data_IF_938139221687
#
_entry.id   IF_938139221687
#
_cell.length_a   1.000
_cell.length_b   1.000
_cell.length_c   1.000
_cell.angle_alpha   90.00
_cell.angle_beta   90.00
_cell.angle_gamma   90.00
#
_symmetry.space_group_name_H-M   'P 1'
#
loop_
_entity.id
_entity.type
_entity.pdbx_description
1 polymer ?
#
# COMPACT_ATOMS: atom_id res chain seq x y z
N UNK A 1 66.93 -112.72 41.35
CA UNK A 1 66.41 -113.97 41.44
C UNK A 1 64.92 -113.83 40.77
N UNK A 2 64.34 -114.41 40.14
CA UNK A 2 63.31 -114.22 39.88
C UNK A 2 62.99 -113.09 39.04
N UNK A 3 61.86 -113.15 37.72
CA UNK A 3 61.61 -114.00 36.75
C UNK A 3 60.30 -113.71 35.62
N UNK A 4 60.02 -114.01 34.60
CA UNK A 4 59.42 -114.22 33.67
C UNK A 4 58.71 -112.53 33.35
N UNK A 5 58.51 -111.69 32.19
CA UNK A 5 57.67 -112.06 30.43
C UNK A 5 56.54 -112.19 31.17
N UNK A 6 55.36 -111.58 30.45
CA UNK A 6 55.26 -111.24 29.06
C UNK A 6 54.01 -110.79 29.03
N UNK A 7 54.05 -109.54 27.62
CA UNK A 7 53.02 -109.63 26.55
C UNK A 7 51.91 -109.61 27.02
N UNK A 8 50.64 -108.36 26.83
CA UNK A 8 49.97 -108.26 24.96
C UNK A 8 49.51 -107.11 24.97
N UNK A 9 49.71 -105.70 23.82
CA UNK A 9 49.10 -105.93 22.62
C UNK A 9 47.44 -105.25 22.88
N UNK A 10 47.26 -103.95 22.52
CA UNK A 10 48.39 -103.71 20.32
C UNK A 10 47.35 -102.22 20.34
N UNK A 11 48.03 -101.60 19.41
CA UNK A 11 47.96 -100.81 18.72
C UNK A 11 46.58 -100.25 18.59
N UNK A 12 46.65 -98.57 18.64
CA UNK A 12 46.42 -97.65 17.22
C UNK A 12 46.77 -96.06 16.98
N UNK A 13 47.15 -95.75 16.15
CA UNK A 13 47.93 -94.76 15.30
C UNK A 13 47.56 -92.84 15.70
N UNK A 14 48.23 -92.29 15.22
CA UNK A 14 47.96 -90.86 16.09
C UNK A 14 47.71 -90.07 15.14
N UNK A 15 47.60 -88.51 15.84
CA UNK A 15 47.26 -87.19 15.26
C UNK A 15 47.71 -86.21 15.93
N UNK A 16 48.53 -84.65 16.23
CA UNK A 16 48.10 -83.78 16.71
C UNK A 16 47.07 -82.80 16.05
N UNK A 17 46.69 -82.20 17.34
CA UNK A 17 47.38 -80.47 17.37
C UNK A 17 46.13 -79.82 18.18
N UNK A 18 46.97 -79.24 19.23
CA UNK A 18 47.19 -78.09 19.94
C UNK A 18 46.22 -77.41 20.57
N UNK A 19 46.41 -76.40 21.97
CA UNK A 19 46.26 -75.08 22.59
C UNK A 19 44.72 -75.37 23.60
N UNK A 20 44.67 -74.54 24.30
CA UNK A 20 45.04 -72.96 24.88
C UNK A 20 45.69 -72.71 26.39
N UNK A 21 46.18 -71.62 26.42
CA UNK A 21 46.61 -70.51 27.05
C UNK A 21 45.75 -70.00 28.37
N UNK A 22 46.24 -69.68 29.66
CA UNK A 22 45.07 -69.38 30.70
C UNK A 22 46.14 -68.16 30.81
N UNK A 23 45.41 -66.43 31.09
CA UNK A 23 45.66 -65.51 31.71
C UNK A 23 45.55 -65.74 33.26
N UNK A 24 46.01 -64.61 34.04
CA UNK A 24 46.03 -64.28 35.54
C UNK A 24 46.23 -62.92 35.28
N UNK A 25 45.35 -62.09 35.79
CA UNK A 25 45.33 -60.71 35.97
C UNK A 25 46.37 -59.90 37.16
N UNK A 26 46.29 -58.28 36.29
CA UNK A 26 46.89 -57.46 37.15
C UNK A 26 45.20 -56.09 37.73
N UNK A 27 45.22 -56.10 38.93
CA UNK A 27 44.32 -54.96 39.75
C UNK A 27 44.87 -54.47 40.54
N UNK A 28 45.16 -52.65 39.90
CA UNK A 28 45.38 -51.75 40.66
C UNK A 28 45.89 -50.19 39.58
N UNK A 29 44.85 -49.60 39.02
CA UNK A 29 45.12 -48.78 37.95
C UNK A 29 43.80 -48.05 38.16
N UNK A 30 42.63 -48.15 38.72
CA UNK A 30 41.64 -47.60 38.51
C UNK A 30 40.87 -46.11 39.72
N UNK A 31 41.94 -45.48 40.39
CA UNK A 31 41.28 -44.84 41.02
C UNK A 31 42.15 -42.92 40.91
N UNK A 32 42.86 -43.03 39.88
CA UNK A 32 44.00 -41.97 39.73
C UNK A 32 43.15 -41.11 38.80
N UNK A 33 42.58 -41.66 37.46
CA UNK A 33 41.09 -40.86 36.51
C UNK A 33 40.23 -40.35 36.77
N UNK A 34 39.47 -40.68 37.91
CA UNK A 34 38.49 -39.72 38.18
C UNK A 34 38.51 -38.79 38.82
N UNK A 35 39.19 -38.00 39.35
CA UNK A 35 39.69 -36.63 39.95
C UNK A 35 39.50 -35.85 38.68
N UNK A 36 40.29 -35.98 37.60
CA UNK A 36 40.72 -35.10 36.86
C UNK A 36 39.17 -34.42 35.27
N UNK A 37 38.73 -35.63 35.51
CA UNK A 37 37.47 -35.48 35.07
C UNK A 37 36.19 -34.41 35.73
N UNK A 38 36.26 -34.52 36.63
CA UNK A 38 35.09 -33.47 37.59
C UNK A 38 35.96 -31.95 37.49
N UNK A 39 37.72 -32.21 37.80
CA UNK A 39 37.70 -30.92 37.76
C UNK A 39 38.03 -30.13 36.50
N UNK A 40 38.41 -31.00 35.23
CA UNK A 40 37.74 -30.35 33.65
C UNK A 40 36.40 -30.17 33.15
N UNK A 41 35.35 -30.64 33.96
CA UNK A 41 34.03 -30.20 33.87
C UNK A 41 33.44 -28.57 34.71
N UNK A 42 34.25 -28.44 35.75
CA UNK A 42 34.15 -27.44 36.69
C UNK A 42 34.73 -26.61 36.17
N UNK A 43 35.55 -26.37 35.28
CA UNK A 43 36.58 -24.95 34.80
C UNK A 43 35.42 -24.76 33.73
N UNK A 44 35.06 -25.39 32.90
CA UNK A 44 34.19 -25.24 31.42
C UNK A 44 33.12 -24.68 32.13
N UNK A 45 31.76 -24.84 33.32
CA UNK A 45 31.15 -24.16 33.60
C UNK A 45 31.51 -23.08 33.98
N UNK A 46 32.72 -22.68 34.65
CA UNK A 46 32.86 -21.45 35.33
C UNK A 46 33.07 -20.44 33.97
N UNK A 47 33.57 -20.71 33.31
CA UNK A 47 34.31 -20.45 31.49
C UNK A 47 33.18 -20.03 31.37
N UNK A 48 32.05 -20.82 31.02
CA UNK A 48 30.70 -20.48 29.93
C UNK A 48 29.93 -19.24 30.50
N UNK A 49 29.89 -18.72 31.77
CA UNK A 49 29.33 -17.51 32.15
C UNK A 49 30.05 -16.66 31.76
N UNK A 50 31.59 -16.17 31.68
CA UNK A 50 31.69 -14.75 31.20
C UNK A 50 31.38 -14.92 29.27
N UNK A 51 31.44 -16.20 28.94
CA UNK A 51 31.43 -16.09 27.24
C UNK A 51 29.30 -15.82 26.75
N UNK A 52 28.39 -16.45 27.72
CA UNK A 52 27.57 -16.36 27.81
C UNK A 52 26.68 -14.47 28.10
N UNK A 53 27.66 -14.31 29.06
CA UNK A 53 27.56 -12.75 29.31
C UNK A 53 28.45 -11.34 28.00
N UNK A 54 29.33 -12.46 27.64
CA UNK A 54 30.24 -11.33 26.55
C UNK A 54 28.75 -11.17 25.33
N UNK A 55 27.95 -12.37 25.06
CA UNK A 55 27.71 -12.68 23.49
C UNK A 55 26.10 -11.97 24.05
N UNK A 56 25.57 -12.02 25.29
CA UNK A 56 24.15 -11.35 25.36
C UNK A 56 24.79 -9.57 25.51
N UNK A 57 25.77 -9.50 25.77
CA UNK A 57 26.52 -7.29 25.77
C UNK A 57 26.84 -7.59 24.15
N UNK A 58 27.09 -8.24 23.03
CA UNK A 58 27.01 -8.33 21.79
C UNK A 58 25.49 -8.36 20.51
N UNK A 59 24.72 -8.58 21.64
CA UNK A 59 23.47 -8.62 21.04
C UNK A 59 22.80 -7.08 20.64
N UNK A 60 22.61 -6.69 19.21
CA UNK A 60 22.37 -5.95 18.72
C UNK A 60 21.02 -5.38 19.84
N UNK A 61 20.37 -4.20 20.18
CA UNK A 61 19.52 -3.75 21.15
C UNK A 61 18.33 -3.91 19.55
N UNK A 62 17.58 -4.78 20.30
CA UNK A 62 16.16 -5.43 19.57
C UNK A 62 16.02 -3.97 19.40
N UNK A 63 15.46 -3.38 17.90
CA UNK A 63 15.19 -2.18 17.51
C UNK A 63 13.50 -2.45 17.69
N UNK A 64 13.56 -1.41 18.73
CA UNK A 64 12.16 -0.97 19.59
C UNK A 64 10.99 -0.56 18.13
N UNK A 65 9.90 -1.53 18.12
CA UNK A 65 9.21 -1.68 17.31
C UNK A 65 8.26 -0.10 17.13
N UNK A 66 8.55 0.70 15.42
CA UNK A 66 7.87 1.71 15.93
C UNK A 66 6.50 1.58 16.09
N UNK A 67 5.85 2.53 17.02
CA UNK A 67 4.06 2.69 17.42
C UNK A 67 3.48 2.47 16.18
N UNK A 68 2.65 1.25 15.87
CA UNK A 68 1.96 0.54 14.68
C UNK A 68 1.19 1.70 14.96
N UNK A 69 1.10 2.97 13.33
CA UNK A 69 0.78 4.07 13.04
C UNK A 69 -0.57 3.00 12.86
N UNK A 70 -1.95 3.90 14.03
CA UNK A 70 -3.23 3.57 13.61
C UNK A 70 -3.73 3.86 12.54
N UNK A 71 -3.70 2.88 11.94
CA UNK A 71 -4.92 3.10 10.45
C UNK A 71 -6.00 3.27 10.59
N UNK A 72 -6.46 4.43 10.44
CA UNK A 72 -7.67 4.69 10.13
C UNK A 72 -8.30 4.37 9.41
N UNK A 73 -9.23 2.88 10.09
CA UNK A 73 -9.87 1.97 9.17
C UNK A 73 -10.87 3.07 7.72
N UNK A 74 -10.56 2.01 6.97
CA UNK A 74 -11.43 2.70 6.10
C UNK A 74 -13.18 3.04 6.08
N UNK A 75 -13.76 2.85 5.54
CA UNK A 75 -15.59 3.29 5.57
C UNK A 75 -15.89 2.42 5.93
N UNK A 76 -16.98 2.05 7.04
CA UNK A 76 -17.82 0.49 6.91
C UNK A 76 -18.47 0.40 5.64
N UNK A 77 -18.70 -0.70 5.38
CA UNK A 77 -20.00 -1.11 4.88
C UNK A 77 -20.98 -0.49 4.65
N UNK A 78 -21.58 0.05 6.07
CA UNK A 78 -22.98 0.27 6.15
C UNK A 78 -22.58 1.70 5.89
N UNK A 79 -21.40 2.77 6.12
CA UNK A 79 -20.88 3.63 5.76
C UNK A 79 -21.17 4.32 3.95
N UNK A 80 -20.14 3.19 3.37
CA UNK A 80 -20.43 2.71 2.14
C UNK A 80 -22.06 2.71 1.75
N UNK A 81 -22.99 1.74 2.36
CA UNK A 81 -24.08 1.72 1.76
C UNK A 81 -25.13 3.15 1.81
N UNK A 82 -24.96 3.55 3.17
CA UNK A 82 -25.66 5.00 3.25
C UNK A 82 -25.40 6.09 2.01
N UNK A 83 -24.12 6.12 1.73
CA UNK A 83 -23.54 6.32 0.61
C UNK A 83 -24.13 6.21 -1.00
N UNK A 84 -24.08 4.80 -1.11
CA UNK A 84 -25.20 4.89 -2.15
C UNK A 84 -26.18 5.11 -2.55
N UNK A 85 -26.87 4.69 -1.22
CA UNK A 85 -28.60 5.04 -0.95
C UNK A 85 -28.81 6.60 -1.17
N UNK A 86 -28.50 7.03 -0.66
CA UNK A 86 -28.11 8.87 -0.86
C UNK A 86 -28.13 9.40 -2.23
N UNK A 87 -26.94 8.69 -2.66
CA UNK A 87 -26.60 9.38 -4.44
C UNK A 87 -27.62 8.46 -4.89
N UNK A 88 -28.73 7.57 -5.31
CA UNK A 88 -30.04 7.21 -5.83
C UNK A 88 -30.98 7.90 -5.07
N UNK A 89 -31.07 8.01 -4.19
CA UNK A 89 -32.09 8.97 -3.76
C UNK A 89 -32.01 10.50 -4.27
N UNK A 90 -31.05 10.85 -4.19
CA UNK A 90 -30.98 12.66 -5.08
C UNK A 90 -31.38 12.73 -6.39
N UNK A 91 -30.63 11.32 -7.17
CA UNK A 91 -30.87 11.01 -8.44
C UNK A 91 -32.57 11.36 -8.81
N UNK A 92 -33.28 10.22 -7.84
CA UNK A 92 -34.83 9.92 -8.00
C UNK A 92 -35.44 11.11 -7.59
N UNK A 93 -35.30 12.22 -6.58
CA UNK A 93 -35.50 13.23 -6.09
C UNK A 93 -35.42 14.43 -7.26
N UNK A 94 -33.98 15.12 -8.25
CA UNK A 94 -33.80 15.66 -9.34
C UNK A 94 -34.58 15.11 -10.22
N UNK A 95 -35.06 13.83 -10.54
CA UNK A 95 -35.60 13.17 -11.65
C UNK A 95 -37.01 13.30 -11.60
N UNK A 96 -37.71 13.30 -10.07
CA UNK A 96 -38.97 13.30 -9.74
C UNK A 96 -40.24 14.20 -10.69
N UNK A 97 -40.83 14.55 -10.73
CA UNK A 97 -41.94 15.45 -11.25
C UNK A 97 -43.28 15.18 -10.59
N UNK A 98 -44.41 16.32 -10.42
CA UNK A 98 -45.87 15.75 -10.28
C UNK A 98 -46.32 14.31 -10.73
N UNK A 99 -46.18 14.56 -12.38
CA UNK A 99 -46.97 13.44 -13.17
C UNK A 99 -46.29 12.24 -13.50
N UNK A 100 -44.88 11.71 -13.19
CA UNK A 100 -44.06 11.21 -13.03
C UNK A 100 -43.25 11.31 -11.57
N UNK A 101 -43.45 10.66 -10.42
CA UNK A 101 -42.33 10.56 -8.91
C UNK A 101 -41.69 9.67 -9.60
N UNK A 102 -41.47 8.72 -10.65
CA UNK A 102 -40.38 7.48 -10.22
C UNK A 102 -40.32 6.93 -9.56
N UNK A 103 -39.07 6.35 -9.03
CA UNK A 103 -38.22 5.74 -8.05
C UNK A 103 -38.39 6.31 -6.69
N UNK A 104 -38.73 7.83 -6.50
CA UNK A 104 -38.72 8.69 -5.52
C UNK A 104 -39.44 8.07 -4.10
N UNK A 105 -40.65 7.62 -4.57
CA UNK A 105 -41.44 6.75 -3.50
C UNK A 105 -40.87 5.38 -2.76
N UNK A 106 -39.71 5.17 -3.25
CA UNK A 106 -38.79 3.82 -2.72
C UNK A 106 -38.34 4.32 -1.17
N UNK A 107 -37.71 5.85 -1.51
CA UNK A 107 -37.01 6.94 -0.23
C UNK A 107 -37.76 7.54 0.49
N UNK A 108 -39.18 8.12 0.21
CA UNK A 108 -39.79 8.80 0.96
C UNK A 108 -41.74 8.59 0.68
N UNK A 109 -42.51 8.90 1.70
CA UNK A 109 -43.34 8.51 1.69
C UNK A 109 -43.79 9.70 0.83
N UNK A 110 -44.56 9.67 -0.39
CA UNK A 110 -44.87 11.16 -1.52
C UNK A 110 -46.01 11.73 -0.68
N UNK A 111 -47.05 11.07 0.14
CA UNK A 111 -48.01 12.28 0.49
C UNK A 111 -47.51 12.94 1.56
N UNK A 112 -46.42 12.35 2.15
CA UNK A 112 -45.56 13.82 2.83
C UNK A 112 -45.32 14.74 2.16
N UNK A 113 -45.12 14.68 0.81
CA UNK A 113 -44.68 16.09 -0.02
C UNK A 113 -45.65 16.98 -0.51
N UNK A 114 -45.63 17.94 0.47
CA UNK A 114 -46.10 19.41 -0.16
C UNK A 114 -46.71 19.91 -1.41
N UNK A 115 -45.42 19.89 -2.35
CA UNK A 115 -44.72 20.11 -3.59
C UNK A 115 -44.18 19.33 -4.11
N UNK A 116 -44.04 18.85 -5.34
CA UNK A 116 -43.12 18.24 -6.64
C UNK A 116 -42.62 19.26 -7.61
N UNK A 117 -42.18 19.09 -8.33
CA UNK A 117 -41.61 19.80 -9.57
C UNK A 117 -42.37 19.74 -10.58
N UNK A 118 -42.94 20.69 -11.47
CA UNK A 118 -43.82 20.17 -12.53
C UNK A 118 -42.99 19.38 -13.44
N UNK A 119 -41.50 19.86 -13.73
CA UNK A 119 -40.93 18.97 -14.67
C UNK A 119 -39.53 18.19 -13.79
N UNK A 120 -39.04 17.37 -14.40
CA UNK A 120 -37.75 16.83 -13.96
C UNK A 120 -36.52 18.10 -14.26
N UNK A 121 -35.55 18.05 -13.28
CA UNK A 121 -34.64 17.96 -12.94
C UNK A 121 -33.89 17.47 -13.80
N UNK A 122 -33.07 17.71 -15.13
CA UNK A 122 -31.75 17.49 -16.06
C UNK A 122 -30.81 17.44 -15.14
N UNK A 123 -30.19 16.50 -14.97
CA UNK A 123 -29.02 16.31 -14.52
C UNK A 123 -27.78 15.16 -14.84
N UNK A 124 -26.58 15.02 -14.50
CA UNK A 124 -25.47 14.18 -15.07
C UNK A 124 -24.28 14.13 -14.05
N UNK A 125 -23.50 12.94 -14.09
CA UNK A 125 -22.64 12.56 -13.29
C UNK A 125 -22.76 12.93 -11.53
N UNK A 126 -23.80 11.94 -11.22
CA UNK A 126 -23.86 12.68 -9.79
C UNK A 126 -22.64 11.14 -8.80
N UNK A 127 -22.17 11.88 -7.88
CA UNK A 127 -21.20 11.59 -7.39
C UNK A 127 -21.40 11.54 -5.64
N UNK A 128 -20.92 10.45 -4.78
CA UNK A 128 -20.71 11.03 -3.45
C UNK A 128 -19.68 11.59 -3.07
N UNK A 129 -19.67 13.29 -2.04
CA UNK A 129 -18.90 13.79 -1.88
C UNK A 129 -18.05 13.31 -0.64
N UNK A 130 -18.79 12.83 -0.02
CA UNK A 130 -18.27 12.56 1.95
C UNK A 130 -19.18 12.09 2.58
N UNK A 131 -19.01 11.25 3.53
CA UNK A 131 -20.07 10.55 4.02
C UNK A 131 -19.21 10.47 5.53
N UNK A 132 -19.99 11.27 6.18
CA UNK A 132 -19.48 11.88 7.76
C UNK A 132 -20.72 11.16 8.74
N UNK A 133 -20.39 10.17 9.58
CA UNK A 133 -21.19 9.55 10.69
C UNK A 133 -21.51 10.73 11.60
N UNK A 134 -22.65 11.26 12.16
CA UNK A 134 -23.03 11.92 13.21
C UNK A 134 -22.82 11.42 14.45
N UNK A 135 -21.63 11.74 15.39
CA UNK A 135 -21.38 11.64 16.19
C UNK A 135 -23.12 11.32 17.66
N UNK A 136 -22.54 10.03 18.36
CA UNK A 136 -23.19 9.76 19.15
C UNK A 136 -25.08 9.49 18.66
N UNK A 137 -24.96 9.35 17.24
CA UNK A 137 -26.71 9.23 16.48
C UNK A 137 -26.40 7.95 15.63
N UNK A 138 -27.57 7.57 15.26
CA UNK A 138 -27.69 6.40 13.91
C UNK A 138 -27.72 7.26 12.77
N UNK A 139 -27.13 8.42 13.11
CA UNK A 139 -27.47 9.16 11.33
C UNK A 139 -25.69 8.85 10.61
N UNK A 140 -25.73 9.66 9.45
CA UNK A 140 -24.99 9.62 8.66
C UNK A 140 -25.35 10.39 7.23
N UNK A 141 -24.02 11.48 7.64
CA UNK A 141 -24.19 13.13 6.90
C UNK A 141 -23.48 12.28 5.57
N UNK A 142 -24.76 12.18 4.19
CA UNK A 142 -24.01 12.17 3.19
C UNK A 142 -24.41 13.70 2.09
N UNK A 143 -22.55 13.74 1.37
CA UNK A 143 -22.97 14.94 0.91
C UNK A 143 -22.67 14.15 -1.04
N UNK A 144 -23.78 14.49 -1.99
CA UNK A 144 -24.22 13.60 -3.14
C UNK A 144 -23.37 15.58 -3.90
N UNK A 145 -22.88 15.35 -5.09
CA UNK A 145 -22.97 15.97 -5.93
C UNK A 145 -23.19 15.84 -7.67
N UNK A 146 -23.51 16.91 -8.26
CA UNK A 146 -24.22 16.48 -9.72
C UNK A 146 -24.20 17.36 -10.59
N UNK A 147 -24.13 17.04 -12.28
CA UNK A 147 -24.23 18.96 -12.83
C UNK A 147 -25.23 18.53 -13.47
N UNK A 148 -25.97 19.55 -12.84
CA UNK A 148 -27.68 20.03 -13.51
C UNK A 148 -27.60 21.20 -13.92
N UNK A 149 -28.51 20.99 -15.11
CA UNK A 149 -29.38 21.86 -15.86
C UNK A 149 -30.03 23.04 -15.54
N UNK A 150 -28.95 24.62 -15.89
CA UNK A 150 -30.04 25.51 -15.39
C UNK A 150 -29.13 26.51 -16.69
N UNK A 151 -30.98 27.31 -16.31
CA UNK A 151 -30.61 28.48 -17.43
C UNK A 151 -29.91 29.77 -16.98
N UNK A 152 -28.84 30.12 -17.29
CA UNK A 152 -28.23 31.05 -17.33
C UNK A 152 -28.65 32.59 -18.31
N UNK A 153 -29.17 33.17 -17.51
CA UNK A 153 -29.87 34.61 -18.30
C UNK A 153 -28.69 35.83 -18.40
N UNK A 154 -28.14 36.27 -19.29
CA UNK A 154 -27.42 37.35 -19.26
C UNK A 154 -28.50 38.84 -19.58
N UNK A 155 -28.12 39.67 -18.39
CA UNK A 155 -28.61 41.08 -18.02
C UNK A 155 -28.81 42.47 -19.50
N UNK A 156 -27.13 41.54 -20.12
CA UNK A 156 -26.87 42.03 -21.83
C UNK A 156 -27.51 42.38 -22.96
N UNK A 157 -28.13 41.05 -23.01
CA UNK A 157 -28.73 40.34 -24.34
C UNK A 157 -30.42 39.65 -24.18
N UNK A 158 -31.03 39.43 -24.45
CA UNK A 158 -32.47 38.64 -24.58
C UNK A 158 -31.85 37.36 -25.16
N UNK A 159 -31.21 36.67 -24.78
CA UNK A 159 -29.98 35.09 -24.88
C UNK A 159 -29.72 34.91 -23.56
N UNK A 160 -31.00 33.86 -23.59
CA UNK A 160 -30.83 32.93 -22.03
C UNK A 160 -30.08 31.49 -22.81
N UNK A 161 -29.12 31.83 -21.98
CA UNK A 161 -28.20 29.85 -22.30
C UNK A 161 -28.08 29.08 -21.21
N UNK A 162 -28.03 27.56 -21.37
CA UNK A 162 -28.20 26.50 -20.97
C UNK A 162 -26.48 26.02 -20.54
N UNK A 163 -26.48 26.08 -18.83
CA UNK A 163 -24.92 25.64 -18.43
C UNK A 163 -25.61 24.49 -17.21
N UNK A 164 -23.98 23.88 -16.99
CA UNK A 164 -24.14 22.37 -16.51
C UNK A 164 -23.52 22.63 -14.97
N UNK A 165 -23.99 23.69 -14.28
CA UNK A 165 -23.16 23.69 -13.09
C UNK A 165 -23.04 22.45 -12.12
N UNK A 166 -21.59 22.46 -10.90
CA UNK A 166 -22.02 21.51 -10.00
C UNK A 166 -22.45 21.84 -9.10
N UNK A 167 -23.76 20.90 -8.66
CA UNK A 167 -24.25 21.11 -7.50
C UNK A 167 -24.31 20.06 -6.48
N UNK A 168 -24.18 20.24 -5.22
CA UNK A 168 -24.22 19.82 -3.85
C UNK A 168 -25.02 19.71 -3.02
N UNK A 169 -25.25 18.62 -2.82
CA UNK A 169 -26.82 18.26 -2.03
C UNK A 169 -26.27 17.11 -0.61
N UNK A 170 -26.83 18.03 0.66
CA UNK A 170 -26.44 16.79 2.06
C UNK A 170 -27.71 16.42 2.05
N UNK A 171 -27.74 15.10 2.70
CA UNK A 171 -28.64 13.81 2.75
C UNK A 171 -28.58 13.74 3.92
N UNK A 172 -29.35 13.36 5.17
CA UNK A 172 -29.36 12.76 6.21
C UNK A 172 -29.92 11.40 6.07
N UNK A 173 -28.93 10.55 6.45
CA UNK A 173 -29.51 8.39 6.82
C UNK A 173 -29.70 8.06 7.95
N UNK A 174 -30.64 7.58 8.66
CA UNK A 174 -30.64 6.71 9.51
C UNK A 174 -30.15 5.39 9.00
N UNK A 175 -29.01 5.09 9.65
CA UNK A 175 -28.53 3.75 9.53
C UNK A 175 -28.22 2.56 10.80
N UNK A 176 -29.62 1.89 10.34
CA UNK A 176 -29.94 0.92 11.66
C UNK A 176 -29.80 -0.45 11.57
N UNK A 177 -28.41 -1.08 11.82
CA UNK A 177 -28.31 -2.37 11.58
C UNK A 177 -27.59 -2.49 9.80
N UNK A 178 -28.80 -3.34 9.32
CA UNK A 178 -28.87 -3.28 7.89
C UNK A 178 -29.93 -2.43 7.01
N UNK A 179 -30.63 -1.78 7.74
CA UNK A 179 -31.57 -1.04 7.32
C UNK A 179 -30.88 0.75 7.44
N UNK A 180 -31.47 1.38 5.57
CA UNK A 180 -31.29 2.90 5.75
C UNK A 180 -32.53 3.39 5.40
N UNK A 181 -32.63 4.30 5.41
CA UNK A 181 -33.50 5.76 5.51
C UNK A 181 -33.11 7.03 5.32
N UNK A 182 -33.82 7.65 4.16
CA UNK A 182 -33.44 9.03 4.63
C UNK A 182 -34.21 9.89 5.59
N UNK A 183 -33.95 10.78 6.49
CA UNK A 183 -34.65 11.41 7.41
C UNK A 183 -35.34 12.40 6.93
N UNK A 184 -35.36 13.36 6.00
CA UNK A 184 -35.86 14.12 5.41
C UNK A 184 -35.59 14.35 3.62
N UNK A 185 -35.60 15.53 3.28
CA UNK A 185 -35.39 16.25 1.63
C UNK A 185 -34.13 16.11 1.37
N UNK A 186 -33.26 15.81 0.75
CA UNK A 186 -31.92 16.57 0.08
C UNK A 186 -31.93 18.18 -0.01
N UNK A 187 -30.85 18.93 0.67
CA UNK A 187 -30.69 20.22 0.60
C UNK A 187 -29.72 20.80 0.33
N UNK A 188 -29.56 21.84 -0.46
CA UNK A 188 -28.37 22.27 -1.68
C UNK A 188 -27.64 22.82 -0.14
N UNK A 189 -26.00 22.27 -0.80
CA UNK A 189 -25.07 22.98 0.37
C UNK A 189 -24.22 23.71 -0.62
N UNK A 190 -22.76 24.21 -0.10
CA UNK A 190 -22.37 25.13 -1.04
C UNK A 190 -20.87 24.30 -1.76
N UNK A 191 -20.33 24.28 -2.18
CA UNK A 191 -19.13 23.31 -2.98
C UNK A 191 -18.00 23.62 -1.49
N UNK A 192 -17.32 22.21 -1.68
CA UNK A 192 -15.74 22.33 -1.14
C UNK A 192 -14.70 23.71 -1.68
N UNK A 193 -14.13 23.96 -0.65
CA UNK A 193 -13.41 25.19 -1.13
C UNK A 193 -12.18 24.69 -1.51
N UNK A 194 -11.80 25.26 -2.95
CA UNK A 194 -10.94 24.71 -3.43
C UNK A 194 -9.30 25.62 -2.48
N UNK A 195 -8.60 24.11 -2.49
CA UNK A 195 -6.83 24.54 -1.42
C UNK A 195 -5.81 25.13 -2.57
N UNK A 196 -5.13 25.47 -1.79
CA UNK A 196 -4.00 26.28 -2.58
C UNK A 196 -3.30 25.12 -2.89
N UNK A 197 -2.44 25.38 -4.53
CA UNK A 197 -1.30 24.77 -4.93
C UNK A 197 -0.35 24.10 -3.93
N UNK A 198 0.32 23.10 -3.45
CA UNK A 198 1.21 22.37 -2.90
C UNK A 198 2.35 22.64 -3.79
N UNK A 199 3.56 23.28 -3.18
CA UNK A 199 4.64 22.76 -3.57
C UNK A 199 5.53 21.62 -4.01
N UNK A 200 6.06 21.15 -5.06
CA UNK A 200 6.30 19.77 -4.74
C UNK A 200 8.30 19.85 -5.14
N UNK A 201 8.87 18.60 -4.50
CA UNK A 201 10.17 18.34 -4.41
C UNK A 201 11.24 19.07 -5.55
N UNK A 202 10.63 18.61 -6.64
CA UNK A 202 11.32 18.01 -7.80
C UNK A 202 11.70 19.64 -8.71
N UNK A 203 13.13 19.82 -7.79
CA UNK A 203 13.76 20.99 -8.43
C UNK A 203 15.21 20.91 -9.89
N UNK A 204 14.87 19.66 -9.93
CA UNK A 204 15.98 19.59 -10.77
C UNK A 204 15.50 18.94 -12.37
N UNK A 205 15.60 19.53 -13.71
CA UNK A 205 14.81 19.46 -14.62
C UNK A 205 16.50 18.42 -15.44
N UNK A 206 15.77 17.27 -16.13
CA UNK A 206 16.63 16.11 -16.45
C UNK A 206 16.73 16.14 -17.85
N UNK A 207 17.65 16.53 -18.52
CA UNK A 207 17.99 16.09 -20.67
C UNK A 207 16.98 14.60 -20.64
N UNK A 208 16.29 14.86 -21.57
CA UNK A 208 16.13 13.38 -22.68
C UNK A 208 17.25 12.76 -22.52
N UNK A 209 18.36 13.05 -22.89
CA UNK A 209 19.79 12.66 -23.35
C UNK A 209 20.21 11.68 -21.72
N UNK A 210 19.71 12.16 -20.89
CA UNK A 210 20.08 11.36 -19.08
C UNK A 210 19.66 9.84 -19.55
N UNK A 211 20.59 9.13 -19.00
CA UNK A 211 20.41 7.59 -19.05
C UNK A 211 18.96 7.48 -17.43
N UNK A 212 18.84 8.62 -17.10
CA UNK A 212 17.15 8.15 -15.87
C UNK A 212 16.74 8.38 -16.62
N UNK A 213 16.33 9.59 -17.79
CA UNK A 213 15.55 9.78 -18.98
C UNK A 213 15.10 9.15 -19.79
N UNK A 214 16.17 8.33 -20.21
CA UNK A 214 16.00 6.66 -21.30
C UNK A 214 15.09 5.88 -20.95
N UNK A 215 15.57 5.51 -19.29
CA UNK A 215 15.03 4.61 -18.85
C UNK A 215 13.34 5.02 -18.55
N UNK A 216 13.08 6.08 -17.90
CA UNK A 216 11.95 6.56 -17.79
C UNK A 216 11.12 6.34 -18.89
N UNK A 217 11.69 6.96 -20.17
CA UNK A 217 10.71 6.86 -21.45
C UNK A 217 10.30 5.61 -22.19
N UNK A 218 11.57 4.48 -21.69
CA UNK A 218 11.41 3.07 -21.94
C UNK A 218 10.03 2.61 -21.22
N UNK A 219 10.45 2.39 -19.60
CA UNK A 219 9.63 2.15 -18.57
C UNK A 219 8.25 2.54 -19.32
N UNK A 220 7.95 3.60 -19.34
CA UNK A 220 6.48 4.77 -19.52
C UNK A 220 5.64 4.05 -21.11
N UNK A 221 6.83 3.71 -22.18
CA UNK A 221 6.58 3.07 -23.05
C UNK A 221 6.18 1.90 -23.48
N UNK A 222 6.61 0.75 -22.49
CA UNK A 222 6.27 -0.32 -22.44
C UNK A 222 4.92 -0.59 -21.68
N UNK A 223 4.83 0.33 -20.75
CA UNK A 223 3.74 0.32 -19.19
C UNK A 223 2.73 0.98 -20.26
N UNK A 224 2.49 2.07 -20.85
CA UNK A 224 1.39 2.70 -21.43
C UNK A 224 0.80 1.92 -22.99
N UNK A 225 1.58 2.36 -23.43
CA UNK A 225 1.63 1.82 -24.77
C UNK A 225 2.16 0.16 -25.13
N UNK A 226 3.07 -0.49 -24.07
CA UNK A 226 2.83 -1.82 -24.66
C UNK A 226 4.45 -2.14 -26.04
N UNK A 227 5.06 -0.57 -25.67
CA UNK A 227 6.45 -1.06 -26.24
C UNK A 227 7.99 -1.71 -25.74
N UNK A 228 7.56 -2.93 -25.35
CA UNK A 228 9.03 -3.79 -25.47
C UNK A 228 8.40 -4.34 -23.83
N UNK A 229 9.28 -4.91 -23.67
CA UNK A 229 9.70 -5.59 -22.23
C UNK A 229 9.58 -4.55 -20.99
N UNK A 230 8.62 -4.77 -19.97
CA UNK A 230 8.32 -3.33 -18.93
C UNK A 230 9.38 -4.16 -18.10
N UNK A 231 9.86 -5.39 -17.25
CA UNK A 231 10.57 -6.29 -16.57
C UNK A 231 12.37 -5.79 -17.00
N UNK A 232 12.65 -5.01 -18.00
CA UNK A 232 13.81 -4.98 -18.61
C UNK A 232 14.45 -3.54 -17.90
N UNK A 233 13.05 -2.51 -17.46
CA UNK A 233 13.13 -1.21 -17.11
C UNK A 233 12.72 -1.02 -15.64
N UNK A 234 12.55 -2.48 -15.25
CA UNK A 234 12.23 -2.48 -13.79
C UNK A 234 13.40 -3.10 -12.92
N UNK A 235 13.09 -2.53 -11.57
CA UNK A 235 13.61 -3.08 -10.30
C UNK A 235 13.27 -4.55 -10.28
N UNK A 236 14.19 -5.59 -10.00
CA UNK A 236 14.12 -6.75 -9.28
C UNK A 236 12.96 -6.89 -8.23
N UNK A 237 12.12 -7.22 -8.16
CA UNK A 237 10.96 -8.04 -7.14
C UNK A 237 9.52 -6.67 -7.23
N UNK A 238 10.02 -6.15 -8.37
CA UNK A 238 8.53 -5.50 -9.04
C UNK A 238 7.64 -6.03 -9.24
N UNK A 239 6.25 -5.93 -9.03
CA UNK A 239 5.30 -6.30 -9.95
C UNK A 239 4.38 -5.52 -10.61
N UNK A 240 5.32 -4.73 -11.51
CA UNK A 240 4.14 -3.94 -12.46
C UNK A 240 3.78 -4.71 -13.80
N UNK A 241 2.29 -4.50 -14.01
CA UNK A 241 1.43 -4.94 -14.56
C UNK A 241 1.19 -3.80 -15.95
N UNK A 242 1.66 -4.09 -17.15
CA UNK A 242 1.40 -2.91 -18.03
C UNK A 242 -0.06 -3.12 -18.59
N UNK A 243 -0.61 -1.76 -18.93
CA UNK A 243 -2.05 -1.56 -19.18
C UNK A 243 -2.25 -2.53 -20.73
N UNK A 244 -3.32 -3.50 -20.39
CA UNK A 244 -3.59 -4.64 -21.22
C UNK A 244 -5.20 -4.16 -21.88
N UNK A 245 -5.56 -4.55 -22.91
CA UNK A 245 -5.18 -3.74 -24.53
C UNK A 245 -4.13 -2.22 -23.81
N UNK A 246 -3.51 -2.24 -24.89
CA UNK A 246 -2.47 -0.87 -24.99
C UNK A 246 -3.23 0.16 -25.78
N UNK A 247 -4.02 1.15 -24.50
CA UNK A 247 -4.77 1.94 -25.03
C UNK A 247 -4.24 3.54 -25.86
N UNK A 248 -2.98 3.35 -25.83
CA UNK A 248 -1.94 4.48 -26.55
C UNK A 248 -1.14 3.95 -27.81
N UNK A 249 -0.98 4.44 -28.74
CA UNK A 249 0.02 4.11 -29.67
C UNK A 249 1.56 4.66 -29.35
N UNK A 250 1.48 6.23 -28.80
CA UNK A 250 2.66 6.92 -28.97
C UNK A 250 2.79 7.42 -27.43
N UNK A 251 3.36 7.30 -26.45
CA UNK A 251 4.29 8.18 -25.28
C UNK A 251 5.31 8.59 -25.45
N UNK A 252 5.54 9.96 -24.85
CA UNK A 252 6.33 11.03 -24.90
C UNK A 252 7.06 11.69 -24.10
N UNK A 253 7.51 11.69 -23.31
CA UNK A 253 8.37 12.29 -21.85
C UNK A 253 8.83 13.52 -22.49
N UNK A 254 8.02 14.82 -22.04
CA UNK A 254 9.10 15.71 -22.98
C UNK A 254 9.21 16.80 -21.64
N UNK A 255 8.42 16.91 -20.51
CA UNK A 255 9.46 17.58 -19.21
C UNK A 255 9.64 16.27 -17.86
N UNK A 256 10.76 16.16 -17.30
CA UNK A 256 11.22 15.35 -16.58
C UNK A 256 12.01 16.09 -15.52
N UNK A 257 11.53 16.18 -14.41
CA UNK A 257 11.91 16.82 -13.17
C UNK A 257 12.61 15.51 -12.23
N UNK A 258 13.47 16.05 -11.27
CA UNK A 258 14.19 15.39 -10.26
C UNK A 258 14.36 15.83 -8.92
N UNK A 259 13.86 15.29 -8.12
CA UNK A 259 14.62 15.84 -6.10
C UNK A 259 16.10 16.12 -6.31
N UNK A 260 16.63 15.37 -6.85
CA UNK A 260 18.08 15.36 -6.94
C UNK A 260 18.95 14.64 -8.16
N UNK A 261 19.83 15.95 -9.00
CA UNK A 261 20.11 15.74 -9.78
C UNK A 261 21.34 14.01 -10.35
N UNK A 262 20.14 13.15 -11.16
CA UNK A 262 20.79 11.86 -11.33
C UNK A 262 22.30 11.55 -11.70
N UNK A 263 22.85 10.25 -11.27
CA UNK A 263 24.43 10.76 -11.50
C UNK A 263 24.16 10.03 -12.78
N UNK A 264 25.37 10.07 -13.69
CA UNK A 264 25.23 9.61 -15.22
C UNK A 264 25.68 8.14 -15.11
N UNK A 265 26.71 7.90 -14.38
CA UNK A 265 26.94 5.93 -14.04
C UNK A 265 26.52 5.91 -12.52
N UNK A 266 25.25 5.53 -11.92
CA UNK A 266 25.02 5.35 -10.43
C UNK A 266 25.53 4.76 -9.85
N UNK A 267 26.08 4.54 -8.70
CA UNK A 267 26.18 3.76 -7.71
C UNK A 267 25.20 2.64 -7.22
N UNK A 268 25.36 1.17 -6.72
CA UNK A 268 24.50 0.43 -6.48
C UNK A 268 23.90 1.00 -5.02
N UNK A 269 22.20 0.81 -5.01
CA UNK A 269 21.46 1.59 -3.86
C UNK A 269 21.30 2.55 -4.74
N UNK A 270 21.86 3.65 -5.33
CA UNK A 270 21.50 5.10 -5.52
C UNK A 270 20.13 5.50 -5.65
N UNK A 271 19.16 6.47 -5.18
CA UNK A 271 17.85 6.21 -5.40
C UNK A 271 17.75 7.90 -5.78
N UNK A 272 16.89 7.94 -7.17
CA UNK A 272 16.13 9.30 -7.29
C UNK A 272 15.05 9.03 -7.72
N UNK A 273 14.07 10.49 -7.05
CA UNK A 273 12.63 10.43 -7.24
C UNK A 273 12.44 11.27 -8.53
N UNK A 274 11.34 10.46 -9.56
CA UNK A 274 11.20 11.88 -11.13
C UNK A 274 9.72 12.28 -10.74
N UNK A 275 9.56 13.39 -11.43
CA UNK A 275 8.40 13.53 -12.20
C UNK A 275 8.75 13.82 -13.44
N UNK A 276 7.62 12.90 -14.00
CA UNK A 276 7.83 12.75 -15.34
C UNK A 276 6.18 13.60 -16.21
N UNK A 277 6.49 14.36 -17.23
CA UNK A 277 5.04 14.71 -17.55
C UNK A 277 4.89 14.28 -18.91
N UNK A 278 4.40 13.62 -19.23
CA UNK A 278 4.19 13.06 -20.53
C UNK A 278 2.85 13.20 -21.75
N UNK A 279 3.23 13.12 -23.02
CA UNK A 279 2.41 13.27 -24.11
C UNK A 279 2.04 11.81 -24.51
N UNK A 280 0.18 11.59 -24.34
CA UNK A 280 -0.15 10.02 -24.65
C UNK A 280 -1.33 10.47 -25.99
N UNK A 281 -0.90 9.27 -27.17
CA UNK A 281 -1.58 9.39 -28.44
C UNK A 281 -2.42 8.25 -28.05
N UNK A 282 -3.72 8.27 -28.34
CA UNK A 282 -4.37 7.19 -28.61
C UNK A 282 -4.57 6.40 -30.11
N UNK A 283 -4.92 4.97 -30.67
CA UNK A 283 -5.43 5.16 -31.70
C UNK A 283 -6.36 5.89 -32.68
N UNK A 284 -7.04 6.80 -31.94
CA UNK A 284 -7.95 7.88 -32.41
C UNK A 284 -7.73 9.18 -32.98
N UNK A 285 -6.16 9.16 -32.61
CA UNK A 285 -5.17 10.44 -33.02
C UNK A 285 -5.29 11.25 -31.56
N UNK A 286 -6.22 10.90 -30.61
CA UNK A 286 -6.32 11.88 -29.48
C UNK A 286 -5.44 11.86 -28.67
N UNK A 287 -4.98 13.16 -28.32
CA UNK A 287 -4.12 13.44 -27.40
C UNK A 287 -4.13 14.13 -25.91
N UNK A 288 -3.46 13.46 -25.36
CA UNK A 288 -3.47 13.95 -23.79
C UNK A 288 -1.94 14.18 -22.95
N UNK A 289 -2.52 14.91 -22.17
CA UNK A 289 -1.29 14.65 -21.21
C UNK A 289 -1.13 13.52 -19.57
N UNK A 290 -0.10 13.42 -19.23
CA UNK A 290 -0.52 12.53 -17.92
C UNK A 290 0.87 13.08 -16.93
N UNK A 291 0.91 12.62 -16.19
CA UNK A 291 2.04 12.78 -14.58
C UNK A 291 1.84 11.67 -13.93
N UNK A 292 3.44 11.20 -13.83
CA UNK A 292 3.99 10.31 -13.28
C UNK A 292 4.89 10.76 -12.54
N UNK A 293 5.10 10.34 -10.88
CA UNK A 293 5.92 10.56 -9.92
C UNK A 293 6.35 8.50 -9.99
N UNK A 294 7.54 8.68 -10.30
CA UNK A 294 8.87 7.46 -10.13
C UNK A 294 9.70 7.30 -8.99
N UNK A 295 9.67 6.40 -8.04
CA UNK A 295 11.25 5.88 -7.85
C UNK A 295 12.29 5.15 -8.50
N UNK A 296 13.36 5.76 -8.99
CA UNK A 296 14.40 4.68 -9.72
C UNK A 296 15.43 4.82 -8.50
N UNK A 297 15.64 3.33 -8.68
CA UNK A 297 16.73 3.16 -7.84
C UNK A 297 17.42 2.02 -8.68
N UNK A 298 18.99 2.48 -8.78
CA UNK A 298 20.30 2.41 -9.53
C UNK A 298 20.70 0.92 -9.00
N UNK A 299 21.22 0.21 -10.10
CA UNK A 299 21.65 -0.93 -10.23
C UNK A 299 22.64 -1.64 -11.56
N UNK A 300 23.90 -2.05 -11.29
CA UNK A 300 25.17 -2.17 -11.94
C UNK A 300 24.90 -1.34 -13.43
N UNK A 301 24.75 0.35 -12.58
CA UNK A 301 25.43 1.26 -13.05
C UNK A 301 24.61 1.75 -13.78
N UNK A 302 23.15 1.23 -13.85
CA UNK A 302 22.08 1.66 -14.67
C UNK A 302 21.21 1.94 -13.71
N UNK A 303 20.04 3.02 -14.22
CA UNK A 303 18.74 3.37 -13.89
C UNK A 303 17.58 2.09 -13.71
N UNK A 304 16.79 1.78 -12.94
CA UNK A 304 15.94 0.86 -12.79
C UNK A 304 14.39 1.81 -12.02
N UNK A 305 13.05 1.45 -12.75
CA UNK A 305 12.12 1.93 -12.09
C UNK A 305 11.72 0.92 -10.45
N UNK A 306 11.98 1.58 -9.65
CA UNK A 306 11.09 0.84 -8.22
C UNK A 306 10.08 0.78 -7.89
N UNK A 307 9.31 2.11 -8.23
CA UNK A 307 7.92 2.34 -8.14
C UNK A 307 7.22 3.34 -8.83
N UNK A 308 5.74 3.54 -8.82
CA UNK A 308 5.26 4.19 -9.59
C UNK A 308 4.78 4.43 -8.12
N UNK A 309 4.48 6.03 -7.63
CA UNK A 309 4.33 6.56 -6.16
C UNK A 309 2.97 7.04 -6.43
N UNK A 310 2.21 6.54 -5.76
CA UNK A 310 0.56 7.09 -5.47
C UNK A 310 0.74 8.50 -5.43
N UNK A 311 1.68 9.25 -4.83
CA UNK A 311 1.40 10.73 -5.07
C UNK A 311 2.99 11.68 -5.28
N UNK A 312 2.77 12.67 -5.93
CA UNK A 312 4.19 13.37 -5.70
C UNK A 312 4.69 13.87 -4.43
N UNK A 313 6.02 13.97 -4.11
CA UNK A 313 6.46 14.44 -3.00
C UNK A 313 6.35 15.87 -3.28
N UNK A 314 5.80 16.62 -2.09
CA UNK A 314 5.49 17.10 -2.01
C UNK A 314 6.90 18.01 -0.66
N UNK A 315 7.07 19.91 -1.18
CA UNK A 315 8.43 20.29 0.30
C UNK A 315 7.47 19.91 1.57
N UNK A 316 8.40 20.03 2.37
CA UNK A 316 7.73 20.13 3.89
C UNK A 316 7.76 21.56 4.07
N UNK A 317 6.34 22.23 4.16
CA UNK A 317 6.32 23.50 4.66
C UNK A 317 6.59 22.94 6.27
N UNK A 318 7.64 23.83 6.92
CA UNK A 318 7.40 24.15 8.26
C UNK A 318 6.02 24.60 8.90
N UNK A 319 5.16 23.44 9.32
CA UNK A 319 3.96 24.27 10.12
C UNK A 319 4.21 25.40 10.56
N UNK A 320 4.05 27.12 10.40
CA UNK A 320 4.20 27.74 11.09
C UNK A 320 2.79 27.98 12.23
N UNK A 321 2.95 27.87 13.22
CA UNK A 321 2.27 27.61 14.20
C UNK A 321 0.90 28.86 13.76
N UNK A 322 0.13 28.58 14.15
CA UNK A 322 -1.57 29.90 13.86
C UNK A 322 -0.82 30.41 15.32
N UNK A 323 -1.03 32.20 15.13
CA UNK A 323 -1.27 32.48 16.31
C UNK A 323 -2.54 32.39 16.75
N UNK A 324 -2.89 32.20 18.51
CA UNK A 324 -4.18 32.04 18.85
C UNK A 324 -4.31 33.32 18.92
N UNK A 325 -5.94 33.92 18.93
CA UNK A 325 -7.04 35.22 18.80
C UNK A 325 -6.31 35.23 20.17
N UNK A 326 -6.16 36.52 20.78
CA UNK A 326 -6.06 37.33 21.92
C UNK A 326 -7.22 37.55 22.23
N UNK A 327 -7.58 37.29 23.27
CA UNK A 327 -9.10 37.99 23.48
C UNK A 327 -9.17 39.42 23.59
N UNK A 328 -9.97 40.40 22.90
CA UNK A 328 -10.15 41.86 22.83
C UNK A 328 -11.48 41.82 24.11
N UNK A 329 -10.54 42.55 25.11
CA UNK A 329 -11.52 42.61 26.31
C UNK A 329 -12.12 44.36 25.88
N UNK A 330 -13.51 43.90 26.21
CA UNK A 330 -14.22 45.09 25.96
C UNK A 330 -14.48 46.07 27.29
N UNK A 331 -14.11 47.27 27.40
CA UNK A 331 -13.87 48.41 27.89
C UNK A 331 -14.41 49.75 27.62
N UNK A 332 -15.61 50.17 28.37
CA UNK A 332 -16.57 51.13 28.00
C UNK A 332 -17.85 51.13 27.65
#
# INVERSE_FOLDING_TARGET
>A
MGLFSKREKELKAPKDQKSPEAKGSSWTHGRQMSGRLLSGLLFAAIACGPIALFAAAARPAAIASAPAQTQEAGLSVQQQSAGGYALGYVGSWLGASKEAPGDLGDYIDLATLRQLSEQPWEYRNLAVVSITPVDETSFINVVVAGNVKELTVSDSSDTSSTTWPRRYFQVAVSAEGETLRVVGLPAPVAAPVEGKTTSLAYAQTISSSDPAAETVSAFLGAYLAGSGELARFSSPGTDFTALSPAPYVNVSVFDLRADVAPAKTPGDGDVVKVLATVSLLSPLEQQLTSTYSLTLTARAGRWEVSAIDLAPQATSEKKSATPAPSPSGTGN
#
